data_IF_111885995789
#
_entry.id   IF_111885995789
#
_cell.length_a   1.000
_cell.length_b   1.000
_cell.length_c   1.000
_cell.angle_alpha   90.00
_cell.angle_beta   90.00
_cell.angle_gamma   90.00
#
_symmetry.space_group_name_H-M   'P 1'
#
loop_
_entity.id
_entity.type
_entity.pdbx_description
1 polymer ?
#
# COMPACT_ATOMS: atom_id res chain seq x y z
N UNK A 1 13.23 1.12 22.61
CA UNK A 1 13.77 3.07 21.95
C UNK A 1 13.70 2.91 20.40
N UNK A 2 14.29 1.37 20.17
CA UNK A 2 14.55 1.17 18.58
C UNK A 2 12.88 1.08 18.20
N UNK A 3 12.09 0.17 18.92
CA UNK A 3 10.40 0.19 18.51
C UNK A 3 9.66 1.26 18.46
N UNK A 4 10.06 2.09 19.52
CA UNK A 4 8.80 3.38 19.46
C UNK A 4 9.32 4.39 18.42
N UNK A 5 10.47 4.52 18.02
CA UNK A 5 10.84 5.06 17.08
C UNK A 5 10.15 5.05 15.91
N UNK A 6 10.62 3.48 15.57
CA UNK A 6 9.81 3.00 14.17
C UNK A 6 8.35 2.86 14.32
N UNK A 7 7.33 2.67 15.58
CA UNK A 7 6.42 3.28 16.16
C UNK A 7 6.12 4.56 15.73
N UNK A 8 6.43 5.38 15.86
CA UNK A 8 6.41 6.85 15.85
C UNK A 8 6.58 6.87 14.20
N UNK A 9 7.41 6.60 13.32
CA UNK A 9 7.69 6.72 12.29
C UNK A 9 6.48 6.26 11.20
N UNK A 10 6.33 4.81 11.22
CA UNK A 10 5.13 4.89 11.01
C UNK A 10 3.78 5.33 10.84
N UNK A 11 3.61 5.86 11.95
CA UNK A 11 1.83 6.55 12.20
C UNK A 11 2.16 7.59 11.33
N UNK A 12 3.15 8.55 11.42
CA UNK A 12 3.48 9.76 10.95
C UNK A 12 3.17 9.74 9.69
N UNK A 13 3.96 8.24 8.75
CA UNK A 13 3.73 8.24 7.64
C UNK A 13 2.40 8.02 7.21
N UNK A 14 1.32 7.38 7.70
CA UNK A 14 0.12 6.79 8.14
C UNK A 14 -1.01 7.63 7.98
N UNK A 15 -0.69 8.83 8.75
CA UNK A 15 -1.30 10.52 8.92
C UNK A 15 -1.15 11.12 7.70
N UNK A 16 0.25 11.07 6.58
CA UNK A 16 0.41 11.61 5.81
C UNK A 16 -0.30 10.97 4.66
N UNK A 17 -0.12 9.73 4.36
CA UNK A 17 -1.09 9.60 3.63
C UNK A 17 -2.98 9.84 3.51
N UNK A 18 -3.37 9.47 4.95
CA UNK A 18 -4.72 10.13 5.04
C UNK A 18 -4.73 11.47 5.02
N UNK A 19 -4.05 12.17 5.06
CA UNK A 19 -3.76 13.85 4.90
C UNK A 19 -4.08 13.88 3.37
N UNK A 20 -2.84 13.62 2.70
CA UNK A 20 -2.64 13.86 1.17
C UNK A 20 -3.92 12.92 0.19
N UNK A 21 -4.74 11.75 0.96
CA UNK A 21 -5.79 11.53 0.12
C UNK A 21 -6.96 12.00 0.45
N UNK A 22 -6.75 12.76 1.13
CA UNK A 22 -8.56 13.28 1.98
C UNK A 22 -9.13 12.33 2.45
N UNK A 23 -8.87 11.17 2.59
CA UNK A 23 -8.78 10.01 3.42
C UNK A 23 -9.68 10.00 4.48
N UNK A 24 -11.03 9.68 5.11
CA UNK A 24 -11.31 9.68 5.85
C UNK A 24 -10.76 8.47 7.08
N UNK A 25 -11.36 9.15 8.32
CA UNK A 25 -9.95 8.33 9.34
C UNK A 25 -10.09 7.07 9.69
N UNK A 26 -11.68 6.50 9.69
CA UNK A 26 -11.62 5.21 9.91
C UNK A 26 -10.83 4.03 8.70
N UNK A 27 -10.17 4.72 7.66
CA UNK A 27 -9.13 4.06 6.85
C UNK A 27 -7.87 4.01 7.61
N UNK A 28 -7.80 4.32 8.79
CA UNK A 28 -6.67 4.53 9.57
C UNK A 28 -5.77 2.70 9.16
N UNK A 29 -6.15 1.50 9.31
CA UNK A 29 -5.51 0.86 9.34
C UNK A 29 -5.24 0.22 8.43
N UNK A 30 -5.92 0.24 7.16
CA UNK A 30 -5.19 0.97 5.76
C UNK A 30 -4.10 1.13 5.82
N UNK A 31 -4.03 2.38 6.04
CA UNK A 31 -2.87 3.80 5.84
C UNK A 31 -2.04 3.38 6.76
N UNK A 32 -1.93 2.58 7.49
CA UNK A 32 -0.84 1.63 8.28
C UNK A 32 -0.13 0.47 7.50
N UNK A 33 -1.17 -0.42 7.46
CA UNK A 33 -0.64 -1.17 6.29
C UNK A 33 -0.08 -0.79 5.12
N UNK A 34 -0.61 0.24 4.10
CA UNK A 34 0.32 0.55 3.49
C UNK A 34 1.75 1.26 4.04
N UNK A 35 1.88 2.30 4.46
CA UNK A 35 3.02 2.73 5.25
C UNK A 35 3.89 1.42 5.08
N UNK A 36 3.69 0.44 6.38
CA UNK A 36 4.40 -0.72 6.51
C UNK A 36 4.60 -1.08 5.38
N UNK A 37 4.06 -1.79 4.47
CA UNK A 37 4.23 -2.51 3.13
C UNK A 37 5.43 -1.82 2.38
N UNK A 38 5.37 -0.28 2.46
CA UNK A 38 6.00 0.74 1.20
C UNK A 38 7.66 0.18 2.32
N UNK A 39 7.58 1.02 3.32
CA UNK A 39 8.79 0.65 4.01
C UNK A 39 9.20 -0.25 4.23
N UNK A 40 8.74 -1.28 4.57
CA UNK A 40 9.83 -2.49 4.78
C UNK A 40 10.41 -3.09 3.28
N UNK A 41 9.78 -2.50 2.22
CA UNK A 41 10.19 -3.01 1.19
C UNK A 41 11.31 -1.89 0.49
N UNK A 42 11.17 -0.49 0.82
CA UNK A 42 11.64 0.45 0.21
C UNK A 42 12.91 1.07 1.11
N UNK A 43 12.98 1.26 2.68
CA UNK A 43 13.68 1.45 2.76
C UNK A 43 14.79 0.61 3.68
N UNK A 44 16.00 1.13 3.48
CA UNK A 44 17.31 0.50 2.95
C UNK A 44 17.93 1.18 4.54
N UNK A 45 18.06 0.10 5.63
CA UNK A 45 19.00 -0.27 6.85
C UNK A 45 20.71 0.05 6.69
N UNK A 46 20.92 1.11 7.10
CA UNK A 46 22.61 1.60 7.13
C UNK A 46 23.37 0.52 6.97
N UNK A 47 22.89 -0.20 8.24
CA UNK A 47 24.00 -1.16 8.82
C UNK A 47 24.39 -2.37 8.12
N UNK A 48 23.18 -2.52 7.27
CA UNK A 48 23.31 -3.43 6.70
C UNK A 48 23.14 -3.65 5.01
N UNK A 49 22.93 -2.26 4.87
CA UNK A 49 22.69 -1.67 2.98
C UNK A 49 21.64 -3.16 2.19
N UNK A 50 20.76 -3.01 2.81
CA UNK A 50 19.19 -3.94 2.90
C UNK A 50 18.26 -3.45 3.08
N UNK A 51 17.01 -3.78 2.77
CA UNK A 51 15.54 -3.23 3.06
C UNK A 51 15.16 -4.26 3.92
N UNK A 52 14.18 -4.20 5.13
CA UNK A 52 13.88 -5.37 6.09
C UNK A 52 13.01 -6.56 5.28
N UNK A 53 12.20 -6.44 3.97
CA UNK A 53 12.05 -7.27 3.25
C UNK A 53 12.88 -8.04 2.49
N UNK A 54 14.42 -7.89 2.51
CA UNK A 54 15.34 -8.32 2.01
C UNK A 54 16.29 -9.37 2.97
N UNK A 55 16.34 -8.27 3.97
CA UNK A 55 16.81 -9.27 5.16
C UNK A 55 16.08 -10.32 5.52
N UNK A 56 14.75 -10.08 5.79
CA UNK A 56 13.85 -11.54 6.47
C UNK A 56 13.13 -12.10 4.90
N UNK A 57 13.46 -11.82 3.69
CA UNK A 57 13.28 -13.34 2.81
C UNK A 57 14.20 -13.53 2.16
N UNK A 58 15.48 -12.67 2.67
CA UNK A 58 16.28 -12.96 1.57
C UNK A 58 16.28 -12.83 -0.43
N UNK A 59 15.34 -12.06 -0.88
CA UNK A 59 14.95 -11.62 -1.86
C UNK A 59 14.91 -10.22 -1.74
N UNK A 60 14.53 -10.04 -3.30
CA UNK A 60 14.97 -8.31 -3.27
C UNK A 60 13.45 -8.12 -3.37
N UNK A 61 12.28 -6.82 -2.90
CA UNK A 61 11.46 -6.44 -2.88
C UNK A 61 11.09 -6.74 -4.60
N UNK A 62 9.87 -6.96 -5.52
CA UNK A 62 9.29 -5.87 -5.99
C UNK A 62 8.63 -4.91 -5.67
N UNK A 63 9.06 -3.75 -6.59
CA UNK A 63 8.18 -2.59 -6.10
C UNK A 63 7.60 -2.08 -7.60
N UNK A 64 7.26 -3.15 -8.46
CA UNK A 64 6.79 -2.46 -9.97
C UNK A 64 4.84 -2.51 -9.48
N UNK A 65 4.68 -3.24 -8.34
CA UNK A 65 3.37 -2.90 -7.85
C UNK A 65 2.85 -1.83 -6.91
N UNK A 66 3.68 -1.18 -6.96
CA UNK A 66 3.56 0.11 -5.84
C UNK A 66 2.86 1.07 -6.60
N UNK A 67 1.91 1.51 -5.91
CA UNK A 67 0.58 2.50 -6.19
C UNK A 67 0.76 3.19 -4.94
N UNK A 68 0.74 4.78 -5.07
CA UNK A 68 0.17 5.73 -3.96
C UNK A 68 -1.17 5.38 -3.34
N UNK A 69 -0.82 5.40 -1.85
CA UNK A 69 -2.61 5.60 -1.15
C UNK A 69 -3.50 6.46 -1.20
N UNK A 70 -4.66 6.74 -2.39
CA UNK A 70 -5.51 7.97 -2.25
C UNK A 70 -4.82 7.49 -4.23
N UNK A 71 -4.99 6.82 -4.72
CA UNK A 71 -4.67 6.99 -6.15
C UNK A 71 -5.78 6.81 -6.72
N UNK A 72 -6.28 7.46 -8.09
CA UNK A 72 -7.37 6.89 -8.86
C UNK A 72 -6.80 5.37 -8.84
N UNK A 73 -8.13 4.01 -8.93
CA UNK A 73 -7.43 2.65 -9.58
C UNK A 73 -8.86 2.61 -10.12
N UNK A 74 -9.09 1.57 -11.43
CA UNK A 74 -9.66 1.16 -12.07
C UNK A 74 -10.35 -0.71 -11.99
N UNK A 75 -10.52 -1.01 -10.81
CA UNK A 75 -10.82 -2.23 -10.50
C UNK A 75 -11.73 -3.05 -11.37
N UNK A 76 -11.39 -4.09 -11.68
CA UNK A 76 -12.14 -4.87 -13.00
C UNK A 76 -13.60 -5.13 -12.12
N UNK A 77 -14.77 -5.05 -13.11
CA UNK A 77 -16.18 -5.53 -12.61
C UNK A 77 -16.18 -6.90 -13.30
N UNK A 78 -16.25 -7.58 -12.18
CA UNK A 78 -16.32 -8.91 -12.32
C UNK A 78 -18.23 -9.37 -12.56
N UNK A 79 -19.03 -8.25 -12.44
CA UNK A 79 -20.14 -8.43 -12.61
C UNK A 79 -20.57 -9.66 -14.18
N UNK A 80 -20.93 -10.86 -13.35
CA UNK A 80 -21.32 -11.45 -14.88
C UNK A 80 -22.23 -11.48 -15.80
N UNK A 81 -22.85 -10.26 -15.57
CA UNK A 81 -23.89 -9.93 -17.07
C UNK A 81 -23.88 -7.99 -17.07
N UNK A 82 -22.63 -8.43 -17.75
CA UNK A 82 -21.57 -6.93 -18.22
C UNK A 82 -22.43 -7.30 -19.67
N UNK A 83 -23.34 -6.09 -20.54
CA UNK A 83 -23.58 -5.82 -21.80
C UNK A 83 -22.62 -5.58 -22.36
N UNK A 84 -22.59 -5.48 -23.90
CA UNK A 84 -21.12 -6.06 -24.47
C UNK A 84 -20.30 -4.21 -24.67
N UNK A 85 -21.17 -3.53 -24.20
CA UNK A 85 -20.70 -1.68 -24.05
C UNK A 85 -21.03 -1.36 -22.57
N UNK A 86 -21.07 -2.64 -21.81
CA UNK A 86 -21.08 -1.64 -20.39
C UNK A 86 -19.29 -1.41 -19.84
N UNK A 87 -19.09 -0.38 -19.03
CA UNK A 87 -17.74 -0.08 -18.07
C UNK A 87 -17.47 -1.52 -17.59
N UNK A 88 -15.84 -2.14 -17.96
CA UNK A 88 -15.41 -3.41 -17.65
C UNK A 88 -15.08 -2.59 -16.38
N UNK A 89 -14.48 -1.86 -15.65
CA UNK A 89 -13.97 -1.01 -14.46
C UNK A 89 -14.81 -0.14 -13.75
N UNK A 90 -14.72 0.04 -12.92
CA UNK A 90 -15.74 0.22 -11.73
C UNK A 90 -14.27 1.60 -11.78
N UNK A 91 -14.95 2.90 -11.07
CA UNK A 91 -13.40 3.85 -10.73
C UNK A 91 -13.92 3.64 -8.96
N UNK A 92 -12.38 3.17 -8.30
CA UNK A 92 -11.82 3.20 -7.16
C UNK A 92 -10.52 4.25 -6.60
N UNK A 93 -10.08 4.31 -5.55
CA UNK A 93 -9.26 4.95 -4.92
C UNK A 93 -8.92 3.77 -4.08
N UNK A 94 -7.00 3.31 -4.45
CA UNK A 94 -6.39 2.77 -3.68
C UNK A 94 -6.02 2.83 -2.46
N UNK A 95 -6.96 2.47 -1.61
CA UNK A 95 -6.38 2.27 -0.42
C UNK A 95 -5.34 1.23 0.35
N UNK A 96 -4.82 0.06 -0.43
CA UNK A 96 -3.84 -0.53 0.34
C UNK A 96 -3.48 -1.83 -0.31
N UNK A 97 -2.72 -2.49 0.01
CA UNK A 97 -2.12 -3.88 -0.65
C UNK A 97 -2.95 -5.23 0.20
N UNK A 98 -3.39 -5.97 -0.63
CA UNK A 98 -4.09 -7.37 -0.68
C UNK A 98 -2.93 -8.40 0.20
N UNK A 99 -3.40 -9.10 1.00
CA UNK A 99 -2.10 -10.31 1.35
C UNK A 99 -1.87 -10.40 0.43
N UNK A 100 -3.18 -11.26 -0.58
CA UNK A 100 -3.41 -12.44 -1.68
C UNK A 100 -3.51 -12.30 -3.33
N UNK A 101 -3.98 -11.11 -3.45
CA UNK A 101 -4.10 -10.81 -4.79
C UNK A 101 -3.43 -9.51 -4.95
N UNK A 102 -2.83 -9.63 -6.51
CA UNK A 102 -1.74 -8.55 -6.85
C UNK A 102 -2.55 -7.92 -7.96
N UNK A 103 -3.68 -8.07 -8.30
CA UNK A 103 -4.48 -7.26 -9.08
C UNK A 103 -5.47 -6.08 -8.70
N UNK A 104 -5.15 -4.91 -9.10
CA UNK A 104 -6.44 -3.48 -8.58
C UNK A 104 -7.69 -3.99 -9.70
#
# INVERSE_FOLDING_TARGET
RVVERRNRTLIEAARTMLIYAQAPLFLWAEAVATACFTQNRSIIHLQHRKTPYKLLYSKLPDLSSFHMFGALCYPTNDTENLGKLQPKADIGIFIGYALSKKAF
#
